data_IF_048123958663
#
_entry.id   IF_048123958663
#
_cell.length_a   1.000
_cell.length_b   1.000
_cell.length_c   1.000
_cell.angle_alpha   90.00
_cell.angle_beta   90.00
_cell.angle_gamma   90.00
#
_symmetry.space_group_name_H-M   'P 1'
#
loop_
_entity.id
_entity.type
_entity.pdbx_description
1 polymer ?
#
# COMPACT_ATOMS: atom_id res chain seq x y z
N UNK A 1 -5.81 20.37 5.48
CA UNK A 1 -7.42 19.32 5.49
C UNK A 1 -7.13 18.06 6.31
N UNK A 2 -7.65 17.83 7.70
CA UNK A 2 -7.31 17.13 8.63
C UNK A 2 -7.29 15.61 7.91
N UNK A 3 -6.61 14.81 7.38
CA UNK A 3 -6.96 13.48 6.94
C UNK A 3 -8.23 12.36 8.14
N UNK A 4 -9.14 12.18 7.65
CA UNK A 4 -9.41 11.09 7.98
C UNK A 4 -8.62 10.24 7.84
N UNK A 5 -8.33 9.58 8.97
CA UNK A 5 -7.20 8.12 8.83
C UNK A 5 -8.39 7.12 7.91
N UNK A 6 -7.72 7.10 6.57
CA UNK A 6 -8.03 5.81 5.42
C UNK A 6 -7.98 4.39 6.38
N UNK A 7 -9.26 3.58 6.96
CA UNK A 7 -9.41 2.45 7.32
C UNK A 7 -9.49 1.42 6.31
N UNK A 8 -8.22 0.94 5.62
CA UNK A 8 -8.03 0.21 4.64
C UNK A 8 -8.45 -1.15 4.99
N UNK A 9 -9.39 -2.14 4.16
CA UNK A 9 -9.56 -3.72 4.32
C UNK A 9 -9.10 -4.64 3.13
N UNK A 10 -7.25 -4.49 3.57
CA UNK A 10 -6.86 -5.56 2.84
C UNK A 10 -7.08 -6.91 2.96
N UNK A 11 -7.46 -7.74 2.45
CA UNK A 11 -7.45 -8.96 2.11
C UNK A 11 -6.54 -9.79 1.46
N UNK A 12 -6.86 -10.96 1.73
CA UNK A 12 -5.83 -12.17 1.24
C UNK A 12 -5.74 -11.91 -0.49
N UNK A 13 -6.52 -12.09 -0.95
CA UNK A 13 -7.33 -11.57 -2.22
C UNK A 13 -7.17 -10.67 -2.45
N UNK A 14 -7.09 -9.95 -4.11
CA UNK A 14 -7.56 -8.41 -4.43
C UNK A 14 -8.67 -8.58 -4.68
N UNK A 15 -9.71 -7.13 -5.06
CA UNK A 15 -10.75 -6.42 -5.31
C UNK A 15 -10.72 -5.98 -6.27
N UNK A 16 -11.31 -5.99 -7.46
CA UNK A 16 -11.29 -5.35 -8.59
C UNK A 16 -11.85 -3.84 -8.08
N UNK A 17 -11.65 -2.66 -8.73
CA UNK A 17 -11.67 -1.10 -8.42
C UNK A 17 -12.43 -0.74 -9.25
N UNK A 18 -13.09 0.29 -9.21
CA UNK A 18 -14.28 1.39 -10.47
C UNK A 18 -12.90 2.29 -10.96
N UNK A 19 -12.53 2.94 -9.77
CA UNK A 19 -11.47 3.80 -9.77
C UNK A 19 -9.93 3.80 -9.92
N UNK A 20 -8.94 4.86 -10.35
CA UNK A 20 -7.70 4.74 -9.72
C UNK A 20 -7.54 6.07 -10.03
N UNK A 21 -6.12 6.67 -9.09
CA UNK A 21 -5.52 7.62 -9.47
C UNK A 21 -5.21 7.88 -10.79
N UNK A 22 -5.74 9.33 -11.69
CA UNK A 22 -4.65 9.62 -12.78
C UNK A 22 -3.86 9.89 -13.05
N UNK A 23 -3.07 10.69 -11.90
CA UNK A 23 -1.45 10.56 -11.81
C UNK A 23 -1.07 10.70 -10.86
N UNK A 24 0.40 10.14 -10.94
CA UNK A 24 1.45 10.00 -9.90
C UNK A 24 3.04 10.58 -10.68
N UNK A 25 3.36 11.19 -9.61
CA UNK A 25 4.51 12.00 -9.48
C UNK A 25 6.09 11.21 -8.91
N UNK A 26 6.83 11.86 -9.27
CA UNK A 26 7.76 11.48 -9.00
C UNK A 26 8.76 12.80 -8.07
N UNK A 27 9.24 13.41 -7.15
CA UNK A 27 10.08 14.13 -6.50
C UNK A 27 10.88 13.67 -5.41
N UNK A 28 11.76 13.97 -6.10
CA UNK A 28 13.05 13.82 -5.24
C UNK A 28 13.83 12.47 -5.86
N UNK A 29 13.49 11.69 -6.54
CA UNK A 29 13.88 10.13 -6.89
C UNK A 29 12.86 9.42 -6.05
N UNK A 30 11.76 9.53 -5.65
CA UNK A 30 10.49 8.76 -4.96
C UNK A 30 9.48 9.31 -5.89
N UNK A 31 8.15 8.13 -5.32
CA UNK A 31 6.72 8.37 -5.84
C UNK A 31 6.46 9.23 -4.91
N UNK A 32 5.10 10.54 -5.28
CA UNK A 32 4.88 11.22 -4.49
C UNK A 32 5.51 11.98 -3.62
N UNK A 33 5.16 12.96 -3.42
CA UNK A 33 5.71 14.55 -2.49
C UNK A 33 6.01 14.15 -0.95
N UNK A 34 5.46 13.20 -0.26
CA UNK A 34 5.46 12.74 1.45
C UNK A 34 5.35 10.82 1.28
N UNK A 35 5.59 10.75 2.59
CA UNK A 35 5.39 9.10 2.87
C UNK A 35 3.80 8.98 3.63
N UNK A 36 2.80 9.73 3.82
CA UNK A 36 1.45 9.60 3.65
C UNK A 36 0.66 9.90 2.18
N UNK A 37 1.21 9.99 1.32
CA UNK A 37 0.60 9.62 0.08
C UNK A 37 1.49 8.15 -0.59
N UNK A 38 2.19 8.03 -0.35
CA UNK A 38 3.07 6.69 -0.44
C UNK A 38 2.63 5.28 0.04
N UNK A 39 2.13 5.82 1.62
CA UNK A 39 1.18 4.69 2.44
C UNK A 39 -0.17 4.58 2.09
N UNK A 40 -0.65 5.71 0.90
CA UNK A 40 -2.02 5.85 0.54
C UNK A 40 -1.67 5.59 -0.85
N UNK A 41 -1.09 5.22 -1.53
CA UNK A 41 -0.96 4.37 -2.71
C UNK A 41 -0.39 3.32 -2.35
N UNK A 42 0.25 3.17 -1.64
CA UNK A 42 0.63 1.40 -1.16
C UNK A 42 -1.04 1.00 -0.97
N UNK A 43 -2.09 1.34 0.21
CA UNK A 43 -3.32 0.79 0.84
C UNK A 43 -4.35 0.50 -0.54
N UNK A 44 -3.78 1.64 -1.46
CA UNK A 44 -4.96 1.21 -2.57
C UNK A 44 -3.92 0.02 -3.83
N UNK A 45 -3.15 -0.15 -3.94
CA UNK A 45 -2.59 -1.18 -4.40
C UNK A 45 -2.77 -2.41 -3.91
N UNK A 46 -2.61 -2.62 -2.49
CA UNK A 46 -2.88 -3.63 -1.42
C UNK A 46 -4.59 -4.13 -2.12
N UNK A 47 -5.04 -3.48 -1.41
CA UNK A 47 -6.54 -3.75 -2.01
C UNK A 47 -6.43 -4.42 -3.44
N UNK A 48 -6.23 -3.64 -4.04
CA UNK A 48 -6.32 -4.20 -5.55
C UNK A 48 -6.29 -5.31 -5.95
N UNK A 49 -4.52 -5.65 -5.20
CA UNK A 49 -3.91 -6.98 -5.60
C UNK A 49 -4.15 -7.80 -4.35
N UNK A 50 -4.06 -7.63 -3.14
CA UNK A 50 -4.14 -8.64 -2.25
C UNK A 50 -2.79 -8.82 -1.53
N UNK A 51 -3.11 -9.21 -0.23
CA UNK A 51 -1.77 -9.67 0.26
C UNK A 51 -0.78 -10.72 0.37
N UNK A 52 -1.69 -12.06 -0.36
CA UNK A 52 -1.06 -13.14 -1.12
C UNK A 52 -0.26 -12.84 -2.15
N UNK A 53 -0.63 -12.13 -3.31
CA UNK A 53 0.28 -11.33 -4.48
C UNK A 53 1.68 -10.59 -4.02
N UNK A 54 1.15 -9.89 -2.75
CA UNK A 54 2.30 -8.75 -2.13
C UNK A 54 2.98 -9.01 -1.33
N UNK A 55 3.20 -10.15 -0.93
CA UNK A 55 4.24 -11.00 0.18
C UNK A 55 5.19 -11.99 -0.80
N UNK A 56 4.57 -12.04 -2.10
CA UNK A 56 5.44 -13.48 -3.30
C UNK A 56 5.77 -12.44 -3.90
N UNK A 57 5.86 -10.84 -3.80
CA UNK A 57 7.06 -10.39 -4.86
C UNK A 57 8.07 -10.36 -3.85
N UNK A 58 8.65 -10.29 -2.71
CA UNK A 58 9.81 -10.28 -2.29
C UNK A 58 10.07 -11.27 -1.31
N UNK A 59 10.81 -11.65 -0.67
CA UNK A 59 11.15 -12.69 0.37
C UNK A 59 10.00 -12.65 1.62
N UNK A 60 9.57 -13.84 2.00
CA UNK A 60 8.32 -13.81 3.07
C UNK A 60 8.91 -13.68 4.29
N UNK A 61 10.18 -13.32 4.60
CA UNK A 61 10.70 -13.50 6.05
C UNK A 61 10.97 -11.95 6.25
N UNK A 62 11.54 -11.08 5.08
CA UNK A 62 10.79 -9.95 5.34
C UNK A 62 9.51 -8.80 6.27
N UNK A 63 8.73 -10.15 5.55
CA UNK A 63 7.16 -9.46 5.88
C UNK A 63 7.25 -10.21 7.44
N UNK A 64 7.83 -11.03 7.96
CA UNK A 64 7.77 -11.95 8.95
C UNK A 64 8.51 -10.80 10.15
N UNK A 65 9.27 -10.46 9.42
CA UNK A 65 10.27 -9.40 10.31
C UNK A 65 9.37 -8.42 10.86
N UNK A 66 9.24 -7.48 9.85
CA UNK A 66 8.23 -6.70 10.04
C UNK A 66 6.91 -6.69 10.76
N UNK A 67 6.12 -7.59 10.70
CA UNK A 67 4.94 -8.38 11.76
C UNK A 67 5.56 -8.39 13.01
N UNK A 68 6.22 -8.81 13.34
CA UNK A 68 7.02 -9.12 14.73
C UNK A 68 7.41 -7.56 15.34
N UNK A 69 7.74 -6.73 14.54
CA UNK A 69 8.14 -5.49 14.97
C UNK A 69 7.02 -4.87 15.22
N UNK A 70 5.53 -5.22 15.20
CA UNK A 70 4.17 -4.48 15.16
C UNK A 70 3.76 -4.26 16.94
N UNK A 71 3.54 -3.92 18.01
CA UNK A 71 3.40 -3.24 18.76
C UNK A 71 1.84 -3.38 18.95
#
# INVERSE_FOLDING_TARGET
>A
MANRAVTWDIRREGRAWAYTPEKIEMVGGKLLADDEERLTLLGLLLENVGADAAVRLGDPNVWREAIGQLQ
#
